data_IF_620329531856
#
_entry.id   IF_620329531856
#
_cell.length_a   1.000
_cell.length_b   1.000
_cell.length_c   1.000
_cell.angle_alpha   90.00
_cell.angle_beta   90.00
_cell.angle_gamma   90.00
#
_symmetry.space_group_name_H-M   'P 1'
#
loop_
_entity.id
_entity.type
_entity.pdbx_description
1 polymer ?
#
# COMPACT_ATOMS: atom_id res chain seq x y z
N UNK A 1 29.05 43.58 45.58
CA UNK A 1 28.54 42.43 45.07
C UNK A 1 27.24 42.24 44.43
N UNK A 2 26.64 44.04 44.08
CA UNK A 2 25.46 43.70 43.18
C UNK A 2 26.31 44.36 41.71
N UNK A 3 27.41 44.57 41.51
CA UNK A 3 27.69 44.25 40.00
C UNK A 3 27.98 42.99 39.55
N UNK A 4 28.41 42.26 40.15
CA UNK A 4 28.73 40.55 39.71
C UNK A 4 27.74 40.14 39.72
N UNK A 5 26.21 40.42 40.10
CA UNK A 5 24.80 39.66 40.12
C UNK A 5 24.42 40.25 38.84
N UNK A 6 24.03 41.36 38.59
CA UNK A 6 24.43 41.91 36.93
C UNK A 6 24.96 41.37 36.15
N UNK A 7 26.20 41.13 35.90
CA UNK A 7 27.00 40.38 35.13
C UNK A 7 26.10 38.70 34.77
N UNK A 8 26.25 37.88 35.91
CA UNK A 8 25.48 36.84 35.75
C UNK A 8 24.18 36.66 35.38
N UNK A 9 23.26 37.77 35.54
CA UNK A 9 21.69 37.57 34.85
C UNK A 9 22.03 38.15 33.91
N UNK A 10 23.20 38.77 32.80
CA UNK A 10 23.43 39.14 31.33
C UNK A 10 23.65 37.70 31.00
N UNK A 11 24.85 37.31 31.28
CA UNK A 11 25.07 35.95 30.44
C UNK A 11 24.03 34.83 30.40
N UNK A 12 22.87 34.75 31.88
CA UNK A 12 21.72 33.90 31.37
C UNK A 12 20.58 34.17 30.18
N UNK A 13 21.02 35.43 30.18
CA UNK A 13 20.06 36.08 28.71
C UNK A 13 20.08 35.92 27.32
N UNK A 14 21.97 35.66 27.59
CA UNK A 14 22.51 35.26 26.26
C UNK A 14 22.13 33.90 26.03
N UNK A 15 22.10 32.58 26.66
CA UNK A 15 21.88 31.09 26.48
C UNK A 15 20.81 30.81 26.05
N UNK A 16 19.67 31.70 26.47
CA UNK A 16 18.08 31.53 26.18
C UNK A 16 18.11 32.27 24.34
N UNK A 17 18.78 32.44 23.82
CA UNK A 17 18.44 32.38 22.05
C UNK A 17 18.89 31.10 21.71
N UNK A 18 19.38 30.58 22.19
CA UNK A 18 18.71 28.98 21.29
C UNK A 18 17.78 28.12 21.24
N UNK A 19 17.06 28.51 22.67
CA UNK A 19 15.75 27.91 22.66
C UNK A 19 14.24 28.81 22.33
N UNK A 20 14.86 29.15 21.02
CA UNK A 20 14.10 29.59 20.37
C UNK A 20 14.09 29.77 18.81
N UNK A 21 14.82 28.52 18.16
CA UNK A 21 15.49 28.39 16.70
C UNK A 21 13.88 28.03 16.28
N UNK A 22 13.35 28.56 15.90
CA UNK A 22 11.99 28.09 14.90
C UNK A 22 12.78 26.69 14.18
N UNK A 23 12.12 25.35 14.91
CA UNK A 23 12.44 24.39 13.72
C UNK A 23 11.83 24.51 12.16
N UNK A 24 12.89 24.83 11.47
CA UNK A 24 13.00 24.69 10.10
C UNK A 24 11.79 23.52 10.20
N UNK A 25 10.53 23.76 9.58
CA UNK A 25 9.66 22.92 8.81
C UNK A 25 10.52 22.12 7.81
N UNK A 26 10.99 21.01 7.46
CA UNK A 26 11.53 20.24 6.71
C UNK A 26 10.25 21.07 5.66
N UNK A 27 10.48 21.02 3.55
CA UNK A 27 9.78 21.61 2.61
C UNK A 27 8.37 20.37 3.05
N UNK A 28 7.10 20.97 2.69
CA UNK A 28 6.05 19.85 2.78
C UNK A 28 6.56 18.89 1.86
N UNK A 29 6.74 17.37 2.17
CA UNK A 29 7.04 16.10 1.25
C UNK A 29 6.11 16.54 0.56
N UNK A 30 6.43 16.23 -1.04
CA UNK A 30 6.14 15.98 -2.08
C UNK A 30 4.88 14.75 -1.67
N UNK A 31 3.44 15.79 -2.41
CA UNK A 31 2.24 14.71 -2.16
C UNK A 31 1.96 13.15 -2.49
N UNK A 32 2.05 12.06 -2.01
CA UNK A 32 1.94 11.01 -2.49
C UNK A 32 1.37 10.71 -4.01
N UNK A 33 1.98 10.03 -4.82
CA UNK A 33 1.65 9.83 -5.91
C UNK A 33 -0.11 9.06 -6.01
N UNK A 34 -0.92 9.59 -7.05
CA UNK A 34 -2.31 8.88 -6.54
C UNK A 34 -3.01 9.51 -7.88
N UNK A 35 -3.68 8.69 -8.74
CA UNK A 35 -4.82 9.05 -9.54
C UNK A 35 -5.97 9.70 -9.47
N UNK A 36 -6.48 10.51 -8.97
CA UNK A 36 -7.83 10.95 -8.23
C UNK A 36 -8.93 10.49 -9.07
N UNK A 37 -8.74 10.03 -10.40
CA UNK A 37 -9.73 9.71 -11.64
C UNK A 37 -9.52 8.87 -11.93
N UNK A 38 -9.39 7.63 -12.13
CA UNK A 38 -8.82 6.42 -12.75
C UNK A 38 -9.67 6.10 -13.79
N UNK A 39 -9.76 7.13 -14.91
CA UNK A 39 -10.67 6.92 -15.84
C UNK A 39 -10.23 5.64 -17.15
N UNK A 40 -9.08 5.35 -16.63
CA UNK A 40 -8.75 4.09 -18.03
C UNK A 40 -8.40 3.15 -16.72
N UNK A 41 -7.87 1.41 -16.93
CA UNK A 41 -7.54 0.73 -16.06
C UNK A 41 -6.30 0.47 -15.45
N UNK A 42 -5.32 1.43 -16.51
CA UNK A 42 -3.65 1.29 -16.36
C UNK A 42 -3.50 2.09 -14.98
N UNK A 43 -4.58 3.43 -14.95
CA UNK A 43 -4.62 4.12 -13.69
C UNK A 43 -5.14 3.37 -12.45
N UNK A 44 -6.06 2.76 -12.15
CA UNK A 44 -6.58 2.30 -11.16
C UNK A 44 -5.51 0.89 -10.84
N UNK A 45 -4.85 0.44 -11.87
CA UNK A 45 -3.74 -0.58 -11.42
C UNK A 45 -2.39 0.24 -11.21
N UNK A 46 -2.42 1.18 -11.27
CA UNK A 46 -1.06 2.09 -10.72
C UNK A 46 -1.43 2.53 -9.40
N UNK A 47 -2.46 2.83 -8.94
CA UNK A 47 -3.05 3.10 -7.58
C UNK A 47 -3.40 1.81 -7.04
N UNK A 48 -3.54 0.64 -6.95
CA UNK A 48 -3.20 -0.45 -6.78
C UNK A 48 -1.37 -0.85 -6.33
N UNK A 49 -0.45 0.02 -6.87
CA UNK A 49 1.22 -0.24 -6.94
C UNK A 49 1.10 0.67 -5.69
N UNK A 50 0.77 2.05 -5.86
CA UNK A 50 1.16 2.94 -5.02
C UNK A 50 -0.04 3.05 -3.68
N UNK A 51 -0.74 2.32 -3.26
CA UNK A 51 -1.07 2.40 -1.97
C UNK A 51 -0.41 1.12 -1.41
N UNK A 52 0.42 -0.03 -1.83
CA UNK A 52 1.64 -0.70 -1.32
C UNK A 52 3.29 -0.30 -1.37
N UNK A 53 3.23 0.85 -2.20
CA UNK A 53 4.67 1.10 -1.89
C UNK A 53 4.88 2.45 -1.56
N UNK A 54 3.69 3.44 -1.15
CA UNK A 54 3.78 4.33 -0.70
C UNK A 54 2.61 4.21 0.93
N UNK A 55 3.10 3.91 1.67
CA UNK A 55 1.97 4.09 3.89
C UNK A 55 1.10 5.50 3.49
N UNK A 56 1.59 6.74 2.61
CA UNK A 56 0.91 7.64 2.67
C UNK A 56 -0.85 7.40 1.93
N UNK A 57 -0.11 6.50 1.13
CA UNK A 57 -1.64 6.10 0.28
C UNK A 57 -2.17 4.72 1.60
N UNK A 58 -2.16 4.68 1.82
CA UNK A 58 -2.94 3.16 2.51
C UNK A 58 -4.40 3.86 2.49
N UNK A 59 -4.82 5.49 3.58
CA UNK A 59 -6.06 5.74 3.74
C UNK A 59 -6.92 5.99 2.38
N UNK A 60 -5.88 5.91 0.54
CA UNK A 60 -6.43 5.61 -0.43
C UNK A 60 -7.00 5.01 -1.29
N UNK A 61 -6.92 3.74 -0.22
CA UNK A 61 -6.58 2.24 -1.03
C UNK A 61 -7.84 1.36 -1.06
N UNK A 62 -8.78 2.18 -0.04
CA UNK A 62 -9.73 1.91 -0.27
C UNK A 62 -11.27 1.94 -0.89
N UNK A 63 -10.57 3.31 -1.93
CA UNK A 63 -10.95 3.92 -2.87
C UNK A 63 -11.07 3.75 -4.43
N UNK A 64 -10.17 2.32 -4.50
CA UNK A 64 -9.90 1.25 -5.38
C UNK A 64 -11.33 0.33 -5.45
N UNK A 65 -11.83 0.25 -4.28
CA UNK A 65 -12.99 -1.13 -4.57
C UNK A 65 -14.36 -0.45 -4.32
N UNK A 66 -15.44 -1.14 -4.73
CA UNK A 66 -16.28 -0.48 -4.75
C UNK A 66 -17.42 -1.77 -2.92
N UNK A 67 -18.25 -1.00 -2.92
CA UNK A 67 -18.77 -1.79 -1.51
C UNK A 67 -18.98 -3.17 -1.83
N UNK A 68 -19.45 -3.58 -2.38
CA UNK A 68 -19.86 -4.76 -2.70
C UNK A 68 -18.41 -5.68 -3.34
N UNK A 69 -17.53 -5.53 -3.34
CA UNK A 69 -16.09 -5.67 -3.46
C UNK A 69 -15.95 -7.16 -3.22
N UNK A 70 -14.89 -8.34 -3.64
CA UNK A 70 -14.72 -9.28 -2.82
C UNK A 70 -13.34 -9.46 -3.65
N UNK A 71 -12.45 -10.22 -2.62
CA UNK A 71 -10.96 -10.71 -2.59
C UNK A 71 -11.46 -12.43 -2.31
N UNK A 72 -10.91 -12.98 -3.44
CA UNK A 72 -11.09 -14.60 -3.60
C UNK A 72 -9.69 -15.32 -2.99
N UNK A 73 -9.20 -16.16 -2.36
CA UNK A 73 -8.04 -16.76 -2.14
C UNK A 73 -7.45 -18.07 -2.86
N UNK A 74 -6.66 -17.82 -3.57
CA UNK A 74 -6.40 -19.23 -4.28
C UNK A 74 -7.15 -20.69 -3.45
N UNK A 75 -7.49 -21.52 -3.87
CA UNK A 75 -8.24 -22.84 -3.41
C UNK A 75 -7.25 -23.52 -2.53
N UNK A 76 -5.92 -23.61 -3.02
CA UNK A 76 -4.98 -24.44 -2.26
C UNK A 76 -4.49 -23.89 -0.97
N UNK A 77 -4.55 -22.90 -0.60
CA UNK A 77 -4.30 -21.48 0.38
C UNK A 77 -5.59 -21.78 1.39
N UNK A 78 -6.86 -21.67 1.06
CA UNK A 78 -7.83 -22.48 1.80
C UNK A 78 -7.57 -23.75 2.69
N UNK A 79 -7.40 -24.51 1.89
CA UNK A 79 -7.02 -25.68 1.70
C UNK A 79 -5.43 -26.02 3.19
N UNK A 80 -4.54 -25.25 2.66
CA UNK A 80 -3.14 -25.90 3.46
C UNK A 80 -3.37 -25.20 4.32
N UNK A 81 -3.98 -23.69 4.35
CA UNK A 81 -3.27 -22.82 5.87
C UNK A 81 -4.95 -22.54 6.56
N UNK A 82 -6.09 -22.74 6.10
CA UNK A 82 -6.82 -22.60 6.79
C UNK A 82 -7.50 -21.18 6.55
N UNK A 83 -7.35 -20.65 5.51
CA UNK A 83 -7.30 -18.96 5.11
C UNK A 83 -9.33 -19.11 5.19
N UNK A 84 -10.01 -17.98 5.05
CA UNK A 84 -11.23 -17.09 4.58
C UNK A 84 -10.75 -18.08 2.98
N UNK A 85 -12.30 -18.01 2.34
CA UNK A 85 -12.52 -18.12 1.12
C UNK A 85 -12.52 -17.02 0.40
N UNK A 86 -13.25 -15.80 1.24
CA UNK A 86 -13.56 -14.57 0.48
C UNK A 86 -13.29 -13.46 1.68
N UNK A 87 -12.33 -12.51 1.12
CA UNK A 87 -12.79 -11.30 1.82
C UNK A 87 -13.53 -9.83 1.30
N UNK A 88 -13.86 -8.96 2.32
CA UNK A 88 -14.46 -7.68 1.86
C UNK A 88 -13.11 -6.44 1.62
N UNK A 89 -14.11 -5.57 1.34
CA UNK A 89 -13.62 -4.35 1.24
C UNK A 89 -12.77 -3.76 2.77
N UNK A 90 -13.42 -4.15 3.93
CA UNK A 90 -13.46 -3.74 5.09
C UNK A 90 -11.61 -4.32 5.41
N UNK A 91 -11.31 -5.89 5.34
CA UNK A 91 -10.13 -5.96 5.90
C UNK A 91 -9.26 -6.01 4.97
N UNK A 92 -9.52 -5.26 3.77
CA UNK A 92 -8.50 -5.11 2.90
C UNK A 92 -7.63 -3.45 3.52
N UNK A 93 -8.36 -3.08 3.93
CA UNK A 93 -7.70 -1.26 4.68
C UNK A 93 -6.76 -1.57 6.13
N UNK A 94 -7.37 -2.78 6.89
CA UNK A 94 -6.57 -3.48 7.90
C UNK A 94 -5.78 -4.09 7.63
N UNK A 95 -5.57 -4.72 6.71
CA UNK A 95 -4.67 -5.72 6.23
C UNK A 95 -2.97 -4.45 6.00
N UNK A 96 -3.60 -3.58 4.74
CA UNK A 96 -2.53 -2.66 4.61
C UNK A 96 -1.71 -1.92 5.42
N UNK A 97 -2.88 -1.43 6.37
CA UNK A 97 -2.11 -0.80 7.24
C UNK A 97 -0.92 -1.24 8.33
N UNK A 98 -1.33 -2.95 8.66
CA UNK A 98 -0.46 -3.74 8.99
C UNK A 98 0.46 -4.04 8.67
N UNK A 99 0.45 -4.25 7.33
CA UNK A 99 1.87 -4.37 5.91
C UNK A 99 2.83 -3.45 6.22
N UNK A 100 2.13 -2.20 6.36
CA UNK A 100 3.06 -1.47 5.91
C UNK A 100 3.72 -0.83 7.83
N UNK A 101 3.05 -1.35 8.83
CA UNK A 101 3.38 -1.16 10.23
C UNK A 101 4.84 -2.38 9.93
N UNK A 102 4.58 -3.89 9.42
CA UNK A 102 5.69 -4.73 9.70
C UNK A 102 6.92 -4.40 8.70
N UNK A 103 6.95 -3.73 7.51
CA UNK A 103 7.52 -2.97 6.41
C UNK A 103 7.97 -1.75 6.11
N UNK A 104 9.16 -1.76 6.36
CA UNK A 104 9.49 -0.16 6.06
C UNK A 104 9.44 -0.05 4.48
N UNK A 105 10.03 -0.58 3.69
CA UNK A 105 9.32 -0.49 2.46
C UNK A 105 9.10 -2.09 1.50
N UNK A 106 8.17 -1.54 0.23
CA UNK A 106 7.18 -2.82 -0.22
C UNK A 106 7.58 -2.23 -1.56
N UNK A 107 7.75 -3.15 -2.11
CA UNK A 107 7.86 -2.87 -4.20
C UNK A 107 6.86 -4.08 -4.54
N UNK A 108 5.88 -3.86 -5.52
CA UNK A 108 5.01 -4.19 -6.27
C UNK A 108 5.71 -4.66 -7.94
N UNK A 109 5.63 -5.76 -8.24
CA UNK A 109 5.81 -5.56 -9.68
C UNK A 109 4.93 -6.14 -10.41
N UNK A 110 4.04 -6.21 -11.44
CA UNK A 110 2.99 -6.39 -12.38
C UNK A 110 3.19 -6.83 -13.44
N UNK A 111 3.48 -8.17 -13.88
CA UNK A 111 3.31 -8.15 -15.23
C UNK A 111 2.36 -8.85 -16.15
N UNK A 112 1.43 -8.54 -17.47
CA UNK A 112 1.12 -8.98 -18.27
C UNK A 112 0.83 -10.47 -18.70
N UNK A 113 -0.31 -11.11 -18.49
CA UNK A 113 -0.12 -12.29 -18.94
C UNK A 113 -0.53 -12.26 -20.59
N UNK A 114 -0.14 -12.56 -21.50
CA UNK A 114 -0.21 -12.42 -22.83
C UNK A 114 -1.04 -13.10 -23.74
N UNK A 115 -2.37 -12.32 -24.30
CA UNK A 115 -3.46 -12.56 -24.43
C UNK A 115 -4.43 -12.78 -23.72
N UNK A 116 -4.33 -12.24 -22.41
CA UNK A 116 -5.81 -13.16 -21.49
C UNK A 116 -6.68 -11.71 -21.30
N UNK A 117 -6.09 -10.86 -21.10
CA UNK A 117 -6.99 -9.60 -20.91
C UNK A 117 -8.33 -9.25 -21.96
N UNK A 118 -9.41 -9.07 -21.25
CA UNK A 118 -11.10 -8.96 -21.81
C UNK A 118 -11.18 -7.51 -21.64
N UNK A 119 -11.67 -6.64 -22.46
CA UNK A 119 -11.93 -5.37 -22.50
C UNK A 119 -13.10 -4.93 -22.83
N UNK A 120 -13.78 -4.22 -21.98
CA UNK A 120 -15.08 -4.13 -22.44
C UNK A 120 -15.23 -2.56 -21.79
N UNK A 121 -16.38 -1.77 -22.21
CA UNK A 121 -16.49 -0.65 -22.13
C UNK A 121 -17.24 -0.09 -20.87
N UNK A 122 -17.34 -0.82 -20.24
CA UNK A 122 -17.69 -0.55 -18.47
C UNK A 122 -17.43 -1.96 -17.60
N UNK A 123 -16.94 -2.99 -17.85
CA UNK A 123 -16.19 -4.46 -17.31
C UNK A 123 -15.34 -4.84 -18.37
N UNK A 124 -14.16 -4.68 -17.19
CA UNK A 124 -13.04 -5.36 -17.80
C UNK A 124 -12.18 -6.80 -16.93
N UNK A 125 -11.72 -7.64 -17.62
CA UNK A 125 -11.06 -8.82 -17.11
C UNK A 125 -9.63 -8.67 -16.99
N UNK A 126 -8.32 -8.35 -16.48
CA UNK A 126 -7.07 -8.36 -16.75
C UNK A 126 -6.34 -9.63 -15.70
N UNK A 127 -5.33 -9.78 -16.33
CA UNK A 127 -4.40 -11.29 -15.92
C UNK A 127 -3.05 -10.35 -15.57
N UNK A 128 -2.55 -10.90 -14.41
CA UNK A 128 -1.30 -10.53 -13.72
C UNK A 128 -0.61 -11.46 -13.00
N UNK A 129 0.68 -11.75 -13.48
CA UNK A 129 1.69 -12.24 -12.85
C UNK A 129 2.09 -11.20 -11.91
N UNK A 130 2.33 -11.33 -10.87
CA UNK A 130 2.85 -10.43 -9.51
C UNK A 130 3.92 -10.96 -9.08
N UNK A 131 4.89 -10.11 -8.41
CA UNK A 131 6.01 -9.89 -6.99
C UNK A 131 5.82 -8.79 -6.47
N UNK A 132 5.63 -9.39 -5.01
CA UNK A 132 5.85 -8.44 -3.32
C UNK A 132 6.77 -9.37 -3.03
N UNK A 133 7.68 -7.64 -2.97
CA UNK A 133 8.84 -7.93 -2.18
C UNK A 133 9.10 -6.62 -1.17
N UNK A 134 9.34 -7.06 0.01
CA UNK A 134 9.23 -5.93 1.29
C UNK A 134 10.86 -6.11 1.68
N UNK A 135 10.99 -5.03 2.70
CA UNK A 135 12.32 -5.09 3.57
C UNK A 135 11.67 -4.63 5.14
N UNK A 136 12.53 -5.35 6.15
CA UNK A 136 11.91 -5.05 7.61
C UNK A 136 12.81 -4.30 7.96
N UNK A 137 12.40 -3.17 8.82
CA UNK A 137 13.35 -2.48 9.62
C UNK A 137 14.23 -1.85 8.44
N UNK A 138 15.62 -1.33 9.29
CA UNK A 138 16.94 -0.95 8.45
C UNK A 138 17.51 -1.62 7.91
N UNK A 139 17.45 -3.11 7.77
CA UNK A 139 18.19 -3.96 7.14
C UNK A 139 17.60 -3.76 5.87
N UNK A 140 19.34 -4.03 5.18
CA UNK A 140 19.42 -4.06 3.91
C UNK A 140 18.49 -5.39 2.85
N UNK A 141 18.68 -6.22 3.76
CA UNK A 141 17.65 -7.42 3.05
C UNK A 141 16.55 -7.15 2.20
N UNK A 142 16.10 -7.56 0.88
CA UNK A 142 15.02 -7.65 0.46
C UNK A 142 14.50 -9.11 0.47
N UNK A 143 13.10 -9.26 0.60
CA UNK A 143 12.79 -10.64 0.91
C UNK A 143 11.09 -10.41 -0.17
N UNK A 144 10.91 -11.65 -0.61
CA UNK A 144 10.05 -11.76 -1.38
C UNK A 144 9.01 -12.36 -0.30
N UNK A 145 7.74 -11.92 -0.67
CA UNK A 145 6.81 -11.43 0.44
C UNK A 145 5.48 -12.24 0.12
N UNK A 146 5.20 -12.36 -1.49
CA UNK A 146 4.35 -13.20 -2.45
C UNK A 146 4.66 -13.27 -3.99
N UNK A 147 4.24 -14.35 -4.33
CA UNK A 147 4.62 -14.29 -6.04
C UNK A 147 3.10 -15.50 -6.59
N UNK A 148 2.92 -14.97 -7.24
CA UNK A 148 1.49 -15.41 -7.87
C UNK A 148 0.82 -15.07 -9.06
N UNK A 149 -0.30 -15.17 -9.61
CA UNK A 149 -1.10 -14.62 -10.57
C UNK A 149 -2.15 -14.11 -9.68
N UNK A 150 -3.03 -13.71 -10.93
CA UNK A 150 -4.18 -12.50 -10.26
C UNK A 150 -4.79 -12.55 -11.50
N UNK A 151 -6.17 -12.44 -11.20
CA UNK A 151 -7.44 -12.17 -12.11
C UNK A 151 -8.36 -11.04 -11.36
N UNK A 152 -8.19 -9.82 -11.92
CA UNK A 152 -8.47 -8.17 -11.62
C UNK A 152 -10.24 -8.42 -12.41
N UNK A 153 -11.43 -8.12 -11.83
CA UNK A 153 -12.62 -7.78 -12.70
C UNK A 153 -12.43 -6.36 -12.04
N UNK A 154 -13.03 -5.64 -13.55
CA UNK A 154 -13.06 -4.22 -13.25
C UNK A 154 -14.57 -3.62 -13.10
N UNK A 155 -14.75 -3.25 -12.88
CA UNK A 155 -16.19 -2.24 -13.16
C UNK A 155 -16.24 -0.84 -13.26
N UNK A 156 -16.85 -0.10 -14.81
CA UNK A 156 -16.58 1.27 -14.60
C UNK A 156 -17.90 1.68 -13.96
N UNK A 157 -17.83 2.84 -12.80
CA UNK A 157 -18.65 3.39 -12.23
C UNK A 157 -18.71 4.90 -12.06
N UNK A 158 -19.32 5.74 -12.65
CA UNK A 158 -19.44 7.49 -13.20
C UNK A 158 -18.15 7.96 -13.91
N UNK A 159 -17.38 6.78 -15.15
CA UNK A 159 -16.22 7.19 -15.26
C UNK A 159 -15.07 6.66 -14.66
N UNK A 160 -15.20 6.25 -13.83
CA UNK A 160 -14.05 5.86 -13.03
C UNK A 160 -13.77 4.06 -12.79
N UNK A 161 -12.78 3.23 -13.08
CA UNK A 161 -12.47 2.07 -12.95
C UNK A 161 -12.28 1.67 -11.77
N UNK A 162 -12.76 0.21 -11.08
CA UNK A 162 -13.13 0.04 -9.88
C UNK A 162 -12.29 -1.20 -10.16
N UNK A 163 -11.99 -2.54 -8.69
CA UNK A 163 -11.20 -3.38 -8.73
C UNK A 163 -12.66 -3.78 -8.06
N UNK A 164 -13.80 -4.90 -8.63
CA UNK A 164 -14.75 -5.42 -8.07
C UNK A 164 -14.78 -6.68 -7.71
N UNK A 165 -13.69 -7.28 -8.20
CA UNK A 165 -13.24 -8.60 -7.83
C UNK A 165 -11.96 -9.09 -8.44
N UNK A 166 -11.64 -9.42 -6.99
CA UNK A 166 -9.84 -10.10 -7.49
C UNK A 166 -10.07 -11.89 -6.92
N UNK A 167 -9.57 -12.71 -7.78
CA UNK A 167 -9.27 -13.58 -7.71
C UNK A 167 -7.39 -13.67 -7.52
N UNK A 168 -7.11 -15.02 -6.58
CA UNK A 168 -5.70 -15.26 -5.91
C UNK A 168 -5.09 -16.49 -6.75
N UNK A 169 -4.50 -16.86 -7.44
CA UNK A 169 -3.41 -18.08 -8.40
C UNK A 169 -1.60 -18.35 -7.78
N UNK A 170 -2.14 -19.50 -7.09
CA UNK A 170 -0.79 -19.90 -6.82
C UNK A 170 -0.42 -20.18 -8.08
N UNK A 171 1.27 -20.09 -8.04
CA UNK A 171 2.18 -19.88 -9.39
C UNK A 171 3.29 -20.99 -8.93
N UNK A 172 3.61 -21.40 -7.53
CA UNK A 172 4.82 -22.04 -6.50
C UNK A 172 4.47 -22.35 -5.67
N UNK A 173 5.00 -22.35 -5.01
CA UNK A 173 5.29 -23.04 -3.65
C UNK A 173 5.70 -21.79 -2.86
N UNK A 174 5.95 -20.37 -3.03
CA UNK A 174 6.33 -19.11 -2.74
C UNK A 174 4.79 -18.57 -2.11
N UNK A 175 4.55 -17.90 -0.84
CA UNK A 175 3.35 -17.29 -0.34
C UNK A 175 2.25 -16.25 -1.49
N UNK A 176 1.34 -16.39 -1.69
CA UNK A 176 0.24 -16.41 -2.80
C UNK A 176 0.33 -14.50 -1.96
N UNK A 177 -0.46 -13.49 -2.63
CA UNK A 177 -0.90 -12.35 -2.14
C UNK A 177 -1.55 -12.46 -1.02
N UNK A 178 -3.04 -13.71 -1.53
CA UNK A 178 -3.95 -14.25 -0.11
C UNK A 178 -3.07 -14.56 0.93
N UNK A 179 -2.25 -15.40 0.77
CA UNK A 179 -1.79 -15.89 2.06
C UNK A 179 -1.53 -14.31 2.97
N UNK A 180 -0.34 -13.61 2.30
CA UNK A 180 0.62 -12.67 2.77
C UNK A 180 -0.83 -11.74 3.29
N UNK A 181 -1.88 -11.89 2.48
CA UNK A 181 -3.13 -10.42 3.14
C UNK A 181 -3.30 -11.35 5.30
N UNK A 182 -3.72 -12.87 4.45
CA UNK A 182 -4.02 -13.36 5.69
C UNK A 182 -3.27 -13.20 6.75
N UNK A 183 -2.18 -13.11 6.76
CA UNK A 183 -1.06 -13.20 7.67
C UNK A 183 -0.74 -12.24 8.62
N UNK A 184 -0.90 -11.10 7.76
CA UNK A 184 -0.89 -9.43 8.35
C UNK A 184 -2.61 -9.08 8.41
N UNK A 185 -3.30 -9.67 8.85
CA UNK A 185 -4.85 -9.34 9.06
C UNK A 185 -5.20 -9.22 10.50
#
# INVERSE_FOLDING_TARGET
MRSILIVLLALFALSACELFELRKSSPPSEDAAWNDFPSEIELALQNLEYAYEDSRNAVNYSRLFPEDYRFYFAAQDITDFSTDSEWSRAQELDMLLNLHTRYSSITIELEPMPGSDELGANEAKIYRAYSIKARTGDTAEVVDIALGNMELHYKRLFGRWYIHKWYDYRSGSAPTWGLMKHENS
#
